data_IF_212979146829
#
_entry.id   IF_212979146829
#
_cell.length_a   1.000
_cell.length_b   1.000
_cell.length_c   1.000
_cell.angle_alpha   90.00
_cell.angle_beta   90.00
_cell.angle_gamma   90.00
#
_symmetry.space_group_name_H-M   'P 1'
#
loop_
_entity.id
_entity.type
_entity.pdbx_description
1 polymer ?
#
# COMPACT_ATOMS: atom_id res chain seq x y z
N UNK A 1 -31.27 25.35 25.81
CA UNK A 1 -31.27 23.65 26.11
C UNK A 1 -30.96 23.19 25.37
N UNK A 2 -29.33 22.69 25.75
CA UNK A 2 -29.04 21.54 25.38
C UNK A 2 -27.39 21.18 26.57
N UNK A 3 -28.01 19.92 27.64
CA UNK A 3 -27.17 19.22 28.09
C UNK A 3 -26.38 18.24 26.86
N UNK A 4 -25.44 17.61 26.85
CA UNK A 4 -24.82 16.95 28.03
C UNK A 4 -23.07 16.75 27.67
N UNK A 5 -22.49 16.59 29.22
CA UNK A 5 -21.51 15.24 29.02
C UNK A 5 -20.27 15.11 27.98
N UNK A 6 -19.59 15.35 28.92
CA UNK A 6 -18.03 15.38 28.84
C UNK A 6 -18.21 14.31 30.20
N UNK A 7 -17.60 12.50 29.48
CA UNK A 7 -17.34 11.39 29.99
C UNK A 7 -15.83 11.00 30.13
N UNK A 8 -15.37 11.63 30.64
CA UNK A 8 -13.60 10.85 30.84
C UNK A 8 -14.29 8.94 31.07
N UNK A 9 -13.30 7.94 30.62
CA UNK A 9 -13.16 6.89 30.83
C UNK A 9 -11.57 6.93 32.02
N UNK A 10 -11.72 6.43 33.01
CA UNK A 10 -11.12 6.04 34.36
C UNK A 10 -10.67 4.77 33.90
N UNK A 11 -8.88 4.64 33.87
CA UNK A 11 -8.19 3.62 34.19
C UNK A 11 -8.86 2.65 34.96
N UNK A 12 -9.31 1.07 34.85
CA UNK A 12 -9.36 0.16 36.17
C UNK A 12 -8.43 -0.59 36.00
N UNK A 13 -7.46 -0.45 37.14
CA UNK A 13 -6.71 -1.79 37.42
C UNK A 13 -7.06 -3.01 38.67
N UNK A 14 -6.99 -4.15 38.04
CA UNK A 14 -6.97 -4.76 38.75
C UNK A 14 -6.89 -6.44 38.19
N UNK A 15 -6.52 -7.45 38.89
CA UNK A 15 -6.86 -8.94 38.38
C UNK A 15 -5.21 -9.79 38.19
N UNK A 16 -4.59 -9.98 39.74
CA UNK A 16 -3.65 -11.02 39.38
C UNK A 16 -4.36 -12.55 39.83
N UNK A 17 -3.80 -13.25 39.20
CA UNK A 17 -3.84 -15.03 39.97
C UNK A 17 -3.14 -15.60 38.71
N UNK A 18 -2.25 -16.01 39.60
CA UNK A 18 -0.86 -17.44 39.39
C UNK A 18 -1.85 -18.61 38.93
N UNK A 19 -1.34 -19.46 37.63
CA UNK A 19 -1.03 -20.93 37.67
C UNK A 19 -0.20 -20.81 36.61
N UNK A 20 0.73 -21.35 36.09
CA UNK A 20 1.69 -22.38 36.97
C UNK A 20 1.31 -24.00 36.12
N UNK A 21 2.03 -24.30 35.01
CA UNK A 21 1.87 -25.31 34.03
C UNK A 21 3.21 -25.55 33.48
N UNK A 22 3.66 -26.80 33.92
CA UNK A 22 4.83 -27.26 33.34
C UNK A 22 4.37 -28.04 32.61
N UNK A 23 5.27 -27.68 31.00
CA UNK A 23 4.85 -28.40 29.65
C UNK A 23 6.24 -28.95 29.48
N UNK A 24 5.90 -30.94 29.73
CA UNK A 24 6.87 -31.76 29.40
C UNK A 24 6.92 -31.95 27.82
N UNK A 25 8.36 -31.75 27.57
CA UNK A 25 8.64 -31.65 26.06
C UNK A 25 8.48 -33.40 26.11
N UNK A 26 7.98 -33.87 25.31
CA UNK A 26 7.97 -35.36 24.57
C UNK A 26 8.81 -35.74 23.80
N UNK A 27 9.78 -36.50 24.45
CA UNK A 27 10.82 -37.32 23.51
C UNK A 27 10.78 -37.40 21.92
N UNK A 28 11.34 -36.65 21.69
CA UNK A 28 11.84 -37.32 19.59
C UNK A 28 11.78 -38.44 19.42
N UNK A 29 10.43 -39.50 19.27
CA UNK A 29 11.22 -41.05 18.83
C UNK A 29 11.61 -41.08 16.95
N UNK A 30 12.47 -41.48 17.14
CA UNK A 30 13.22 -41.02 15.27
C UNK A 30 12.11 -42.62 14.71
N UNK A 31 11.17 -42.39 13.94
CA UNK A 31 10.48 -43.56 13.43
C UNK A 31 11.28 -42.92 12.02
N UNK A 32 11.70 -44.35 10.90
CA UNK A 32 12.25 -44.62 9.96
C UNK A 32 11.23 -44.97 9.22
N UNK A 33 10.24 -43.98 9.00
CA UNK A 33 8.91 -44.73 7.68
C UNK A 33 9.33 -44.48 6.29
N UNK A 34 9.01 -45.72 5.40
CA UNK A 34 9.81 -45.10 4.03
C UNK A 34 9.01 -44.39 3.07
N UNK A 35 9.57 -43.75 2.47
CA UNK A 35 8.96 -42.43 1.52
C UNK A 35 8.03 -42.95 0.36
N UNK A 36 6.77 -43.35 1.16
CA UNK A 36 5.66 -43.11 0.09
C UNK A 36 5.54 -41.72 -0.11
N UNK A 37 5.70 -41.90 -1.58
CA UNK A 37 5.55 -40.13 -2.15
C UNK A 37 4.14 -39.41 -1.68
N UNK A 38 4.10 -38.17 -1.35
CA UNK A 38 2.86 -37.72 -1.39
C UNK A 38 2.06 -37.79 -2.43
N UNK A 39 0.57 -37.61 -1.94
CA UNK A 39 -0.71 -37.35 -3.27
C UNK A 39 -0.61 -36.06 -3.68
N UNK A 40 -0.32 -35.95 -5.14
CA UNK A 40 -0.52 -35.02 -5.64
C UNK A 40 -2.21 -34.44 -5.35
N UNK A 41 -2.32 -32.87 -4.55
CA UNK A 41 -3.08 -32.13 -4.75
C UNK A 41 -3.57 -31.85 -2.95
N UNK A 42 -2.68 -30.93 -2.37
CA UNK A 42 -3.26 -30.17 -1.04
C UNK A 42 -2.86 -28.62 -1.27
N UNK A 43 -3.93 -28.30 -2.29
CA UNK A 43 -3.93 -27.05 -1.65
C UNK A 43 -4.41 -26.70 -0.73
N UNK A 44 -3.30 -26.20 0.30
CA UNK A 44 -3.87 -25.29 1.44
C UNK A 44 -4.78 -24.26 1.45
N UNK A 45 -5.33 -23.78 2.18
CA UNK A 45 -5.75 -22.72 2.50
C UNK A 45 -5.05 -21.39 1.81
N UNK A 46 -5.01 -20.90 0.78
CA UNK A 46 -4.27 -19.25 0.07
C UNK A 46 -4.45 -18.67 1.55
N UNK A 47 -3.73 -18.02 2.26
CA UNK A 47 -3.80 -17.11 3.06
C UNK A 47 -5.04 -15.84 2.21
N UNK A 48 -6.17 -15.59 2.90
CA UNK A 48 -7.19 -14.18 2.80
C UNK A 48 -6.86 -13.46 3.49
N UNK A 49 -6.28 -12.35 3.16
CA UNK A 49 -6.52 -11.15 4.20
C UNK A 49 -7.66 -10.24 4.09
N UNK A 50 -8.33 -9.73 4.98
CA UNK A 50 -9.29 -8.71 4.60
C UNK A 50 -8.80 -7.49 3.83
N UNK A 51 -9.35 -7.47 2.93
CA UNK A 51 -9.04 -6.16 1.88
C UNK A 51 -9.15 -4.74 3.08
N UNK A 52 -8.31 -3.72 3.28
CA UNK A 52 -7.95 -2.64 4.22
C UNK A 52 -7.56 -1.30 3.02
N UNK A 53 -7.96 -0.83 3.18
CA UNK A 53 -7.44 0.69 2.81
C UNK A 53 -7.35 1.65 4.29
N UNK A 54 -6.07 2.57 4.29
CA UNK A 54 -5.23 2.93 5.12
C UNK A 54 -4.75 4.23 4.47
N UNK A 55 -5.36 5.65 4.66
CA UNK A 55 -4.84 6.79 4.43
C UNK A 55 -3.63 7.62 5.77
N UNK A 56 -2.11 7.85 5.42
CA UNK A 56 -1.62 8.00 6.40
C UNK A 56 -0.34 8.80 5.97
N UNK A 57 0.69 9.35 6.80
CA UNK A 57 1.46 9.70 6.50
C UNK A 57 1.42 11.59 6.28
N UNK A 58 2.52 12.12 5.55
CA UNK A 58 2.31 13.51 5.07
C UNK A 58 1.46 13.33 3.92
N UNK A 59 0.14 14.36 4.33
CA UNK A 59 -0.99 14.35 2.97
C UNK A 59 0.29 16.18 2.09
N UNK A 60 0.16 15.18 0.39
CA UNK A 60 0.66 16.22 -0.11
C UNK A 60 -0.10 16.97 -1.04
N UNK A 61 0.06 18.45 -1.26
CA UNK A 61 -0.72 19.06 -2.30
C UNK A 61 -0.44 18.61 -3.95
N UNK A 62 -1.13 18.87 -4.49
CA UNK A 62 -1.10 18.65 -6.28
C UNK A 62 0.23 18.74 -6.69
N UNK A 63 0.54 20.52 -6.94
CA UNK A 63 1.64 20.93 -6.88
C UNK A 63 2.99 19.76 -6.45
N UNK A 64 3.05 19.41 -5.44
CA UNK A 64 4.45 18.83 -4.74
C UNK A 64 4.18 17.12 -5.15
N UNK A 65 3.21 16.70 -5.47
CA UNK A 65 3.05 15.31 -6.19
C UNK A 65 3.08 15.82 -7.65
N UNK A 66 2.80 16.97 -8.09
CA UNK A 66 4.15 17.10 -9.77
C UNK A 66 5.17 17.51 -9.79
N UNK A 67 5.52 18.44 -8.69
CA UNK A 67 7.40 17.88 -8.25
C UNK A 67 7.93 16.66 -8.31
N UNK A 68 7.40 16.39 -7.33
CA UNK A 68 7.82 14.75 -7.43
C UNK A 68 8.00 14.12 -8.43
N UNK A 69 6.88 14.07 -9.47
CA UNK A 69 7.00 13.01 -10.82
C UNK A 69 7.31 13.80 -11.42
N UNK A 70 8.01 15.20 -11.78
CA UNK A 70 9.04 15.69 -12.43
C UNK A 70 10.25 15.62 -12.77
N UNK A 71 10.83 15.39 -11.17
CA UNK A 71 11.79 15.06 -10.51
C UNK A 71 12.11 13.76 -11.03
N UNK A 72 11.70 12.87 -11.19
CA UNK A 72 11.24 11.82 -11.77
C UNK A 72 11.74 11.25 -13.10
N UNK A 73 11.45 12.22 -13.53
CA UNK A 73 11.86 12.62 -15.14
C UNK A 73 10.39 12.47 -16.07
N UNK A 74 9.53 12.73 -15.19
CA UNK A 74 8.04 12.70 -15.99
C UNK A 74 7.84 13.70 -17.13
N UNK A 75 7.28 13.92 -17.84
CA UNK A 75 6.91 15.43 -18.65
C UNK A 75 5.90 15.04 -19.30
N UNK A 76 5.42 16.34 -19.88
CA UNK A 76 4.08 16.19 -20.92
C UNK A 76 3.01 15.23 -20.60
N UNK A 77 2.02 14.30 -21.31
CA UNK A 77 1.25 13.65 -21.26
C UNK A 77 1.77 12.97 -19.71
N UNK A 78 2.63 12.19 -20.12
CA UNK A 78 3.11 11.13 -18.91
C UNK A 78 2.96 11.87 -17.54
N UNK A 79 3.56 13.11 -17.19
CA UNK A 79 3.56 13.94 -16.34
C UNK A 79 1.90 14.28 -15.31
N UNK A 80 1.09 14.34 -16.27
CA UNK A 80 -0.10 14.76 -16.14
C UNK A 80 -1.25 13.64 -15.88
N UNK A 81 -0.96 12.42 -16.84
CA UNK A 81 -1.37 11.04 -16.47
C UNK A 81 -0.89 10.57 -14.50
N UNK A 82 0.26 10.89 -14.56
CA UNK A 82 0.62 10.33 -13.06
C UNK A 82 0.18 11.29 -12.12
N UNK A 83 0.34 12.77 -12.12
CA UNK A 83 -0.23 13.15 -11.28
C UNK A 83 -2.02 12.56 -10.83
N UNK A 84 -2.76 12.86 -12.00
CA UNK A 84 -3.59 11.94 -11.98
C UNK A 84 -4.04 10.69 -11.57
N UNK A 85 -3.26 9.56 -11.49
CA UNK A 85 -3.18 8.35 -11.04
C UNK A 85 -2.55 8.74 -9.42
N UNK A 86 -1.84 8.99 -9.30
CA UNK A 86 -1.59 9.36 -7.92
C UNK A 86 -2.49 9.91 -6.73
N UNK A 87 -3.29 10.67 -7.16
CA UNK A 87 -4.67 11.64 -6.89
C UNK A 87 -5.63 10.38 -6.80
N UNK A 88 -5.88 9.53 -7.78
CA UNK A 88 -6.87 8.68 -8.03
C UNK A 88 -6.47 7.27 -6.51
N UNK A 89 -5.26 7.31 -6.74
CA UNK A 89 -4.61 5.56 -5.72
C UNK A 89 -4.40 6.11 -4.40
N UNK A 90 -4.09 7.04 -3.85
CA UNK A 90 -3.67 7.56 -2.56
C UNK A 90 -4.51 9.07 -2.21
N UNK A 91 -5.25 9.48 -2.93
CA UNK A 91 -4.88 11.43 -2.99
C UNK A 91 -4.18 11.99 -2.45
N UNK A 92 -2.77 11.48 -2.20
CA UNK A 92 -1.41 12.04 -2.26
C UNK A 92 -1.09 12.11 -0.38
N UNK A 93 -1.21 10.79 0.14
CA UNK A 93 -1.05 9.97 0.94
C UNK A 93 0.00 9.73 0.84
N UNK A 94 1.16 9.99 1.83
CA UNK A 94 2.64 9.17 1.66
C UNK A 94 2.96 8.20 2.00
N UNK A 95 1.96 7.79 3.10
CA UNK A 95 1.80 6.14 3.38
C UNK A 95 0.46 5.53 3.82
N UNK A 96 -0.12 5.87 2.17
CA UNK A 96 -1.50 5.46 1.98
C UNK A 96 -1.13 3.52 1.81
N UNK A 97 -2.26 2.96 2.30
CA UNK A 97 -1.66 1.14 1.97
C UNK A 97 -2.95 0.74 1.91
N UNK A 98 -2.82 0.26 0.71
CA UNK A 98 -4.28 -1.02 0.63
C UNK A 98 -3.80 -2.29 0.65
N UNK A 99 -4.46 -3.02 1.69
CA UNK A 99 -3.78 -4.59 2.04
C UNK A 99 -4.95 -5.27 1.15
N UNK A 100 -4.65 -5.61 0.03
CA UNK A 100 -5.47 -6.89 -1.00
C UNK A 100 -5.84 -7.94 -0.35
N UNK A 101 -6.75 -9.22 -0.96
CA UNK A 101 -7.37 -10.22 -0.81
C UNK A 101 -5.98 -11.25 -0.59
N UNK A 102 -4.90 -11.15 -1.65
CA UNK A 102 -4.04 -12.07 -1.79
C UNK A 102 -2.76 -11.70 -0.87
N UNK A 103 -2.94 -10.93 0.35
CA UNK A 103 -1.87 -10.48 1.45
C UNK A 103 -0.96 -9.28 0.89
N UNK A 104 -1.14 -8.91 -0.72
CA UNK A 104 -0.55 -8.08 -1.23
C UNK A 104 -0.64 -6.70 -0.88
N UNK A 105 0.04 -5.94 -0.73
CA UNK A 105 0.21 -4.65 -0.30
C UNK A 105 0.44 -3.42 -1.22
N UNK A 106 -0.71 -2.43 -1.54
CA UNK A 106 -0.23 -1.26 -2.80
C UNK A 106 0.08 -0.04 -1.57
N UNK A 107 0.99 0.10 -1.85
CA UNK A 107 1.93 1.49 -1.21
C UNK A 107 2.34 2.55 -1.20
N UNK A 108 2.29 3.78 -0.55
CA UNK A 108 2.37 4.96 -0.96
C UNK A 108 2.19 5.83 -1.78
N UNK A 109 2.03 6.87 -2.43
CA UNK A 109 1.42 8.04 -3.45
C UNK A 109 0.99 6.74 -4.82
N UNK A 110 1.87 6.25 -5.19
CA UNK A 110 1.24 5.99 -6.93
C UNK A 110 1.11 4.26 -6.29
N UNK A 111 0.60 3.97 -5.08
CA UNK A 111 0.23 2.71 -4.40
C UNK A 111 0.87 1.50 -5.17
N UNK A 112 1.65 1.37 -5.05
CA UNK A 112 2.92 0.58 -5.98
C UNK A 112 3.08 -1.21 -5.15
N UNK A 113 2.41 -2.14 -5.45
CA UNK A 113 2.33 -3.15 -5.10
C UNK A 113 3.68 -3.88 -4.94
N UNK A 114 3.36 -4.95 -3.14
CA UNK A 114 4.44 -5.54 -3.11
C UNK A 114 4.63 -6.65 -3.70
N UNK A 115 3.79 -7.41 -4.30
CA UNK A 115 4.03 -8.86 -4.95
C UNK A 115 4.56 -8.58 -6.34
N UNK A 116 3.65 -7.38 -7.26
CA UNK A 116 4.16 -7.13 -8.71
C UNK A 116 5.63 -6.52 -8.27
N UNK A 117 5.93 -5.49 -7.36
CA UNK A 117 7.11 -5.21 -7.66
C UNK A 117 7.85 -5.09 -6.25
N UNK A 118 7.99 -5.98 -5.93
CA UNK A 118 8.77 -6.45 -4.91
C UNK A 118 10.09 -6.23 -4.45
N UNK A 119 10.93 -5.78 -5.88
CA UNK A 119 12.18 -4.99 -6.25
C UNK A 119 12.54 -3.22 -5.55
N UNK A 120 10.98 -3.01 -4.92
CA UNK A 120 10.20 -1.43 -4.36
C UNK A 120 10.09 -1.91 -2.94
N UNK A 121 11.15 -1.52 -1.83
CA UNK A 121 11.11 -2.18 -0.35
C UNK A 121 10.05 -0.74 0.13
N UNK A 122 9.51 -0.92 0.73
CA UNK A 122 8.83 -0.52 1.59
C UNK A 122 8.92 0.74 1.98
N UNK A 123 10.43 1.22 2.59
CA UNK A 123 11.17 1.96 2.67
C UNK A 123 11.14 2.99 1.49
N UNK A 124 11.47 2.84 0.43
CA UNK A 124 10.85 3.50 -0.83
C UNK A 124 9.88 3.82 -1.58
N UNK A 125 8.56 2.94 -1.60
CA UNK A 125 7.01 3.54 -1.82
C UNK A 125 6.89 4.31 -1.13
N UNK A 126 7.15 4.08 0.40
CA UNK A 126 6.47 4.76 1.13
C UNK A 126 7.41 6.83 1.22
N UNK A 127 8.46 6.22 0.47
CA UNK A 127 9.21 8.20 0.45
C UNK A 127 8.71 8.14 -1.23
N UNK A 128 7.79 9.76 -0.85
CA UNK A 128 7.60 9.67 -2.39
C UNK A 128 8.47 10.16 -3.47
N UNK A 129 9.77 10.68 -2.72
CA UNK A 129 10.34 10.92 -4.02
C UNK A 129 11.00 9.42 -5.12
N UNK A 130 11.42 8.27 -4.19
CA UNK A 130 11.73 6.96 -4.94
C UNK A 130 10.05 6.58 -5.03
N UNK A 131 9.12 6.67 -4.62
CA UNK A 131 7.88 6.16 -5.19
C UNK A 131 7.77 6.80 -6.46
N UNK A 132 7.59 7.94 -6.63
CA UNK A 132 7.89 8.73 -7.91
C UNK A 132 8.56 8.01 -9.22
N UNK A 133 9.84 7.85 -8.57
CA UNK A 133 11.21 7.30 -9.70
C UNK A 133 10.40 5.88 -9.74
N UNK A 134 10.22 5.16 -8.94
CA UNK A 134 9.45 3.44 -9.05
C UNK A 134 7.96 3.81 -10.32
N UNK A 135 6.78 4.59 -9.75
CA UNK A 135 6.06 4.99 -10.69
C UNK A 135 6.61 5.02 -12.48
N UNK A 136 8.04 6.42 -12.75
CA UNK A 136 8.04 6.67 -13.74
C UNK A 136 8.88 5.35 -14.57
N UNK A 137 9.70 4.74 -13.57
CA UNK A 137 10.40 3.30 -14.46
C UNK A 137 9.38 2.48 -14.92
N UNK A 138 7.81 1.64 -13.58
CA UNK A 138 7.04 1.28 -13.83
C UNK A 138 6.18 1.42 -15.08
N UNK A 139 5.87 2.74 -15.11
CA UNK A 139 5.01 3.18 -16.36
C UNK A 139 5.74 3.75 -17.78
N UNK A 140 7.05 2.88 -18.02
CA UNK A 140 7.47 3.24 -19.21
C UNK A 140 8.07 4.74 -19.14
N UNK A 141 8.42 5.33 -18.11
CA UNK A 141 8.87 6.93 -18.49
C UNK A 141 7.48 7.61 -18.27
N UNK A 142 6.12 6.89 -18.17
CA UNK A 142 4.96 7.86 -18.43
C UNK A 142 4.44 7.49 -19.85
N UNK A 143 4.75 7.20 -20.33
CA UNK A 143 4.32 6.38 -22.06
C UNK A 143 3.35 5.07 -21.85
N UNK A 144 3.44 4.28 -20.63
CA UNK A 144 2.19 3.02 -20.43
C UNK A 144 1.80 3.01 -19.28
N UNK A 145 0.48 3.60 -18.74
CA UNK A 145 -0.27 3.49 -17.41
C UNK A 145 -0.69 2.13 -17.01
N UNK A 146 -0.94 0.77 -17.89
CA UNK A 146 -1.89 -0.18 -17.75
C UNK A 146 -1.14 -1.52 -16.67
N UNK A 147 -0.42 -0.78 -16.01
CA UNK A 147 -0.07 -1.39 -14.79
C UNK A 147 -0.86 -0.61 -13.63
N UNK A 148 -1.74 0.38 -13.72
CA UNK A 148 -2.37 0.91 -12.86
C UNK A 148 -3.79 0.53 -13.18
N UNK A 149 -4.46 -0.31 -12.11
CA UNK A 149 -6.21 -0.24 -12.20
C UNK A 149 -7.11 1.42 -11.80
N UNK A 150 -7.04 1.90 -11.35
CA UNK A 150 -6.93 3.43 -11.53
C UNK A 150 -6.93 3.78 -12.67
N UNK A 151 -6.14 3.60 -13.49
CA UNK A 151 -6.00 4.52 -14.96
C UNK A 151 -6.86 3.30 -16.16
N UNK A 152 -7.23 2.21 -15.61
CA UNK A 152 -7.87 1.26 -16.88
C UNK A 152 -9.11 1.18 -16.35
N UNK A 153 -9.76 1.54 -15.24
CA UNK A 153 -11.40 1.44 -14.68
C UNK A 153 -11.59 3.23 -15.17
N UNK A 154 -10.65 4.03 -15.60
CA UNK A 154 -10.83 5.50 -15.62
C UNK A 154 -11.49 6.21 -14.29
N UNK A 155 -10.85 6.02 -13.45
CA UNK A 155 -11.08 6.67 -11.65
C UNK A 155 -10.01 7.81 -11.95
N UNK A 156 -9.16 7.83 -12.72
CA UNK A 156 -8.13 8.68 -12.75
C UNK A 156 -8.39 9.97 -13.63
N UNK A 157 -9.69 9.82 -14.33
CA UNK A 157 -10.15 10.83 -15.18
C UNK A 157 -10.76 12.04 -14.64
N UNK A 158 -11.25 11.66 -12.87
CA UNK A 158 -12.24 13.14 -12.44
C UNK A 158 -10.55 13.74 -12.01
N UNK A 159 -9.32 13.47 -11.79
CA UNK A 159 -8.37 14.41 -11.04
C UNK A 159 -7.50 15.14 -12.68
N UNK A 160 -8.07 14.62 -13.90
CA UNK A 160 -7.15 15.41 -15.00
C UNK A 160 -7.41 16.65 -14.70
N UNK A 161 -8.58 17.45 -14.27
CA UNK A 161 -8.06 19.06 -14.09
C UNK A 161 -7.01 19.42 -13.20
N UNK A 162 -7.20 19.25 -12.19
CA UNK A 162 -6.27 19.16 -11.07
C UNK A 162 -4.90 18.96 -11.04
N UNK A 163 -4.26 17.48 -12.12
CA UNK A 163 -3.53 16.91 -12.72
C UNK A 163 -2.84 17.51 -13.80
N UNK A 164 -3.46 18.51 -15.04
CA UNK A 164 -3.23 19.52 -15.76
C UNK A 164 -2.79 20.83 -15.20
N UNK A 165 -3.35 21.46 -13.88
CA UNK A 165 -3.69 22.64 -13.17
C UNK A 165 -2.15 22.63 -12.24
N UNK A 166 -1.60 21.27 -11.33
CA UNK A 166 -0.33 20.92 -10.90
C UNK A 166 0.93 21.00 -12.00
N UNK A 167 0.66 20.52 -13.17
CA UNK A 167 1.13 20.04 -14.29
C UNK A 167 2.35 21.47 -14.99
N UNK A 168 1.45 22.62 -14.82
CA UNK A 168 1.69 23.50 -15.25
C UNK A 168 2.44 24.48 -14.49
N UNK A 169 2.07 23.99 -13.07
CA UNK A 169 2.83 25.06 -11.85
C UNK A 169 4.54 24.15 -12.03
N UNK A 170 4.52 23.52 -12.84
CA UNK A 170 6.10 22.65 -12.38
C UNK A 170 6.96 22.28 -13.73
N UNK A 171 6.62 23.29 -14.79
CA UNK A 171 7.07 23.68 -15.93
C UNK A 171 6.60 22.47 -16.77
N UNK A 172 5.43 21.62 -17.04
CA UNK A 172 5.00 20.93 -18.28
C UNK A 172 5.99 19.77 -18.64
#
# INVERSE_FOLDING_TARGET
MANLSKLGRAAGISGLVLAGVLVAAPLASAGTEPLTAPPIGFSGPSATCTQKSTLAGTHLSDKQIAQYARNAGLHGNGLVISIAVALAESQGWTKAVLINTDCSHDRGVWQINSRWHGEVSDAQAFNPATCAQAAARISSNGSDWSPWTTYINGAYQQYMSRARTAASQVGG
#
